data_IF_034989183305
#
_entry.id   IF_034989183305
#
_cell.length_a   1.000
_cell.length_b   1.000
_cell.length_c   1.000
_cell.angle_alpha   90.00
_cell.angle_beta   90.00
_cell.angle_gamma   90.00
#
_symmetry.space_group_name_H-M   'P 1'
#
loop_
_entity.id
_entity.type
_entity.pdbx_description
1 polymer ?
#
# COMPACT_ATOMS: atom_id res chain seq x y z
N UNK A 1 26.10 20.74 -0.45
CA UNK A 1 26.03 18.74 -0.06
C UNK A 1 25.19 18.50 1.16
N UNK A 2 24.37 19.63 2.02
CA UNK A 2 23.21 19.03 2.86
C UNK A 2 22.37 19.19 2.46
N UNK A 3 21.55 20.57 1.58
CA UNK A 3 20.72 20.77 0.57
C UNK A 3 20.06 19.22 -0.20
N UNK A 4 20.75 18.98 -1.07
CA UNK A 4 21.20 17.58 -2.21
C UNK A 4 20.68 16.46 -0.45
N UNK A 5 20.95 16.80 -0.24
CA UNK A 5 21.04 14.81 0.89
C UNK A 5 19.60 15.09 1.73
N UNK A 6 19.02 16.34 1.88
CA UNK A 6 17.79 16.39 2.26
C UNK A 6 16.68 16.42 1.72
N UNK A 7 17.13 16.80 0.17
CA UNK A 7 16.01 16.58 -0.78
C UNK A 7 15.93 14.96 -1.07
N UNK A 8 16.48 14.51 -1.00
CA UNK A 8 16.84 13.05 -1.41
C UNK A 8 15.55 12.44 -0.38
N UNK A 9 15.99 12.41 0.59
CA UNK A 9 15.11 12.32 1.76
C UNK A 9 13.90 12.33 1.53
N UNK A 10 13.56 13.53 1.23
CA UNK A 10 11.97 14.22 1.30
C UNK A 10 11.47 13.27 0.03
N UNK A 11 12.20 12.70 -1.10
CA UNK A 11 11.79 12.34 -1.97
C UNK A 11 11.79 10.54 -1.91
N UNK A 12 12.35 10.32 -1.43
CA UNK A 12 12.47 9.10 -0.70
C UNK A 12 11.10 8.69 0.50
N UNK A 13 10.77 9.51 1.02
CA UNK A 13 9.60 10.01 2.31
C UNK A 13 8.26 10.21 1.10
N UNK A 14 8.13 10.48 0.43
CA UNK A 14 6.84 11.47 -0.77
C UNK A 14 6.76 10.09 -1.69
N UNK A 15 7.57 9.08 -2.35
CA UNK A 15 7.74 7.55 -3.04
C UNK A 15 7.46 6.85 -2.02
N UNK A 16 7.69 6.87 -1.00
CA UNK A 16 7.20 5.64 -0.06
C UNK A 16 5.50 6.07 0.23
N UNK A 17 5.72 6.82 0.79
CA UNK A 17 3.98 7.47 1.06
C UNK A 17 3.02 7.42 -0.19
N UNK A 18 3.40 7.50 -1.18
CA UNK A 18 2.98 7.65 -2.58
C UNK A 18 2.14 6.19 -2.52
N UNK A 19 3.70 5.00 -2.81
CA UNK A 19 3.65 3.65 -2.59
C UNK A 19 2.63 2.78 -1.34
N UNK A 20 2.77 3.42 -0.63
CA UNK A 20 1.57 2.93 0.55
C UNK A 20 0.23 2.89 0.04
N UNK A 21 -0.32 3.70 -0.63
CA UNK A 21 -1.75 3.57 -0.77
C UNK A 21 -2.34 2.38 -1.25
N UNK A 22 -1.41 1.47 -2.25
CA UNK A 22 -2.01 0.28 -2.41
C UNK A 22 -2.24 -0.61 -1.11
N UNK A 23 -2.08 -0.33 -0.01
CA UNK A 23 -2.54 -1.05 1.18
C UNK A 23 -3.46 -0.22 1.54
N UNK A 24 -4.05 1.01 1.59
CA UNK A 24 -4.58 1.98 1.99
C UNK A 24 -6.37 1.32 1.89
N UNK A 25 -6.98 1.90 2.36
CA UNK A 25 -9.12 1.24 2.73
C UNK A 25 -9.33 1.89 1.38
N UNK A 26 -9.35 2.76 0.75
CA UNK A 26 -9.47 3.65 -0.58
C UNK A 26 -9.42 2.84 -1.52
N UNK A 27 -8.00 2.55 -1.68
CA UNK A 27 -7.20 1.72 -2.86
C UNK A 27 -8.13 0.33 -2.99
N UNK A 28 -8.41 -0.40 -1.61
CA UNK A 28 -9.08 -2.01 -1.79
C UNK A 28 -10.67 -1.81 -1.75
N UNK A 29 -10.72 -0.29 -1.29
CA UNK A 29 -12.10 -0.34 -1.80
C UNK A 29 -13.12 -0.25 -3.10
N UNK A 30 -11.72 0.06 -4.11
CA UNK A 30 -12.47 0.14 -5.86
C UNK A 30 -12.64 -1.10 -5.96
N UNK A 31 -12.42 -2.58 -5.06
CA UNK A 31 -12.41 -3.57 -5.65
C UNK A 31 -13.44 -4.75 -4.89
N UNK A 32 -13.85 -3.89 -3.95
CA UNK A 32 -14.68 -4.47 -3.18
C UNK A 32 -15.78 -5.18 -3.62
N UNK A 33 -16.53 -4.43 -4.33
CA UNK A 33 -17.76 -4.94 -5.22
C UNK A 33 -17.24 -6.30 -6.24
N UNK A 34 -16.46 -6.32 -6.70
CA UNK A 34 -16.45 -7.01 -7.74
C UNK A 34 -15.42 -8.58 -7.03
N UNK A 35 -15.10 -8.24 -6.30
CA UNK A 35 -14.25 -9.30 -4.74
C UNK A 35 -15.32 -10.29 -4.41
N UNK A 36 -16.57 -9.57 -4.14
CA UNK A 36 -17.87 -9.89 -3.37
C UNK A 36 -18.69 -10.54 -4.23
N UNK A 37 -18.73 -9.93 -5.52
CA UNK A 37 -19.31 -11.00 -6.78
C UNK A 37 -18.74 -11.88 -6.67
N UNK A 38 -17.34 -12.24 -7.18
CA UNK A 38 -16.64 -13.05 -7.41
C UNK A 38 -16.71 -14.55 -6.63
N UNK A 39 -16.50 -13.76 -5.22
CA UNK A 39 -17.21 -15.04 -3.82
C UNK A 39 -18.10 -15.21 -3.88
N UNK A 40 -19.15 -14.34 -4.22
CA UNK A 40 -20.26 -14.75 -3.70
C UNK A 40 -20.30 -14.65 -2.05
N UNK A 41 -19.55 -13.46 -1.63
CA UNK A 41 -19.80 -13.30 -0.05
C UNK A 41 -20.61 -11.48 0.34
N UNK A 42 -20.95 -11.58 1.86
CA UNK A 42 -21.75 -10.66 1.62
C UNK A 42 -20.89 -9.39 2.11
N UNK A 43 -21.50 -8.13 2.51
CA UNK A 43 -21.04 -7.05 2.60
C UNK A 43 -20.04 -7.26 4.29
N UNK A 44 -21.24 -8.00 5.26
CA UNK A 44 -20.63 -8.12 6.27
C UNK A 44 -19.47 -9.10 6.44
N UNK A 45 -19.69 -9.82 5.75
CA UNK A 45 -18.20 -11.13 5.47
C UNK A 45 -17.06 -10.55 5.21
N UNK A 46 -17.04 -10.04 3.92
CA UNK A 46 -16.06 -8.94 3.61
C UNK A 46 -15.68 -7.80 4.41
N UNK A 47 -16.46 -7.09 5.25
CA UNK A 47 -16.12 -6.31 6.34
C UNK A 47 -15.63 -7.26 7.34
N UNK A 48 -15.80 -7.92 8.20
CA UNK A 48 -15.11 -8.75 8.74
C UNK A 48 -14.08 -9.39 8.71
N UNK A 49 -13.32 -9.99 7.03
CA UNK A 49 -12.14 -10.53 6.77
C UNK A 49 -11.52 -9.25 6.99
N UNK A 50 -11.56 -8.08 6.04
CA UNK A 50 -10.98 -6.93 6.02
C UNK A 50 -10.94 -6.65 7.59
N UNK A 51 -11.36 -5.99 8.15
CA UNK A 51 -11.16 -6.06 10.01
C UNK A 51 -10.13 -7.00 10.81
N UNK A 52 -10.19 -8.08 10.41
CA UNK A 52 -9.76 -9.32 10.86
C UNK A 52 -8.45 -9.26 10.68
N UNK A 53 -7.82 -8.63 9.04
CA UNK A 53 -6.89 -8.76 8.69
C UNK A 53 -6.30 -7.70 8.49
N UNK A 54 -6.76 -6.62 8.96
CA UNK A 54 -6.16 -5.47 9.76
C UNK A 54 -5.62 -5.32 10.82
N UNK A 55 -6.18 -5.54 11.79
CA UNK A 55 -6.27 -6.01 12.99
C UNK A 55 -4.80 -6.80 13.04
N UNK A 56 -4.52 -8.14 12.56
CA UNK A 56 -3.47 -9.31 12.21
C UNK A 56 -2.50 -8.37 12.05
N UNK A 57 -2.66 -7.54 10.89
CA UNK A 57 -1.79 -6.44 10.30
C UNK A 57 -0.84 -5.64 11.09
N UNK A 58 -1.38 -5.20 11.99
CA UNK A 58 -1.41 -3.90 12.77
C UNK A 58 -0.78 -4.45 13.99
N UNK A 59 -1.31 -5.72 14.43
CA UNK A 59 -0.62 -6.55 15.57
C UNK A 59 0.97 -7.05 15.49
N UNK A 60 1.00 -7.47 14.15
CA UNK A 60 2.35 -8.08 13.37
C UNK A 60 3.69 -6.82 13.37
N UNK A 61 2.71 -6.12 12.79
CA UNK A 61 3.57 -4.26 12.71
C UNK A 61 4.07 -4.16 14.00
N UNK A 62 3.83 -4.02 15.32
CA UNK A 62 4.36 -3.75 16.36
C UNK A 62 5.76 -4.04 16.34
N UNK A 63 5.95 -5.65 16.01
CA UNK A 63 7.27 -5.81 16.19
C UNK A 63 7.98 -6.22 15.18
N UNK A 64 7.56 -5.98 14.03
CA UNK A 64 8.57 -6.18 12.91
C UNK A 64 9.06 -4.79 12.44
N UNK A 65 7.83 -3.87 12.44
CA UNK A 65 8.09 -2.07 12.54
C UNK A 65 9.35 -2.30 13.28
N UNK A 66 9.62 -2.18 14.50
CA UNK A 66 11.03 -1.95 15.41
C UNK A 66 12.47 -2.72 14.21
N UNK A 67 12.09 -3.41 13.74
CA UNK A 67 13.65 -3.73 13.00
C UNK A 67 14.12 -3.20 11.83
N UNK A 68 13.10 -2.17 11.67
CA UNK A 68 14.16 -0.42 11.08
C UNK A 68 15.20 -0.05 11.82
N UNK A 69 15.30 -0.29 13.11
CA UNK A 69 16.08 0.40 14.10
C UNK A 69 17.37 -0.60 13.76
N UNK A 70 17.57 -2.50 13.43
CA UNK A 70 18.50 -3.15 13.84
C UNK A 70 19.43 -3.32 12.36
N UNK A 71 18.06 -3.11 10.79
CA UNK A 71 19.00 -3.34 9.98
C UNK A 71 18.93 -1.81 8.44
N UNK A 72 20.19 -1.87 8.05
CA UNK A 72 20.45 -0.96 7.08
C UNK A 72 19.28 -0.19 6.64
N UNK A 73 19.04 1.02 6.79
CA UNK A 73 17.61 1.96 6.31
C UNK A 73 17.40 1.29 4.63
N UNK A 74 18.67 1.06 3.76
CA UNK A 74 18.46 0.58 2.12
C UNK A 74 17.95 -0.27 2.21
N UNK A 75 18.38 -1.68 3.20
CA UNK A 75 18.01 -3.18 2.88
C UNK A 75 17.24 -3.34 3.48
N UNK A 76 16.10 -2.87 4.53
CA UNK A 76 14.85 -2.45 5.07
C UNK A 76 13.92 -1.79 4.05
N UNK A 77 14.01 -0.74 3.71
CA UNK A 77 13.55 -0.20 2.33
C UNK A 77 13.06 -1.19 1.18
N UNK A 78 14.61 -1.94 0.68
CA UNK A 78 14.53 -2.98 -0.08
C UNK A 78 13.12 -3.73 0.02
N UNK A 79 13.47 -4.49 1.24
CA UNK A 79 12.24 -5.72 1.52
C UNK A 79 11.23 -5.56 1.37
N UNK A 80 11.00 -4.10 2.20
CA UNK A 80 9.96 -3.59 2.16
C UNK A 80 9.25 -3.51 0.80
N UNK A 81 9.37 -2.65 -0.11
CA UNK A 81 9.28 -2.65 -1.55
C UNK A 81 9.17 -4.17 -2.41
N UNK A 82 10.21 -4.96 -2.27
CA UNK A 82 9.69 -6.11 -2.64
C UNK A 82 8.50 -7.23 -1.89
N UNK A 83 8.19 -6.84 -0.64
CA UNK A 83 7.15 -7.15 0.15
C UNK A 83 6.25 -6.98 -0.57
N UNK A 84 5.81 -5.05 -0.91
CA UNK A 84 4.87 -5.02 -1.46
C UNK A 84 4.53 -5.26 -2.64
N UNK A 85 5.43 -5.52 -3.59
CA UNK A 85 5.30 -5.85 -5.17
C UNK A 85 4.81 -7.02 -4.83
N UNK A 86 5.50 -7.80 -4.43
CA UNK A 86 4.42 -9.25 -4.12
C UNK A 86 2.81 -9.31 -3.39
N UNK A 87 2.59 -8.44 -2.39
CA UNK A 87 1.71 -8.18 -2.18
C UNK A 87 0.72 -8.36 -2.65
N UNK A 88 0.68 -7.41 -3.89
CA UNK A 88 -0.07 -6.70 -5.16
C UNK A 88 -0.40 -7.55 -6.21
N UNK A 89 0.56 -8.64 -6.43
CA UNK A 89 1.02 -10.17 -7.32
C UNK A 89 -0.25 -10.79 -6.62
N UNK A 90 -0.12 -11.21 -5.36
CA UNK A 90 -0.69 -12.18 -4.36
C UNK A 90 -2.43 -11.32 -4.33
N UNK A 91 -2.24 -10.83 -4.56
CA UNK A 91 -3.76 -9.44 -4.65
C UNK A 91 -4.07 -9.92 -5.69
N UNK A 92 -3.55 -10.15 -6.90
CA UNK A 92 -4.56 -10.37 -7.99
C UNK A 92 -4.95 -11.83 -8.49
N UNK A 93 -4.48 -12.67 -7.50
CA UNK A 93 -4.91 -13.78 -7.65
C UNK A 93 -5.84 -14.39 -6.91
N UNK A 94 -6.66 -13.64 -6.14
CA UNK A 94 -7.81 -14.16 -5.25
C UNK A 94 -8.86 -14.83 -6.23
N UNK A 95 -8.47 -16.17 -5.10
CA UNK A 95 -9.73 -17.22 -5.62
C UNK A 95 -10.90 -17.60 -4.59
N UNK A 96 -10.10 -18.02 -3.77
CA UNK A 96 -11.12 -17.86 -2.30
C UNK A 96 -11.31 -16.95 -1.03
N UNK A 97 -11.94 -17.15 0.10
CA UNK A 97 -12.26 -16.73 0.96
C UNK A 97 -10.90 -16.26 2.04
N UNK A 98 -10.03 -17.53 2.20
CA UNK A 98 -9.23 -17.76 2.80
C UNK A 98 -7.94 -16.92 2.29
N UNK A 99 -7.69 -16.83 0.55
CA UNK A 99 -6.86 -16.43 -0.01
C UNK A 99 -7.08 -15.01 -0.07
N UNK A 100 -8.30 -14.67 0.49
CA UNK A 100 -8.59 -12.76 0.07
C UNK A 100 -7.99 -12.80 1.40
N UNK A 101 -8.60 -12.75 2.12
CA UNK A 101 -7.81 -12.94 3.99
C UNK A 101 -6.44 -12.46 3.99
N UNK A 102 -5.66 -13.71 3.44
CA UNK A 102 -4.29 -13.79 3.63
C UNK A 102 -3.69 -11.97 2.47
N UNK A 103 -4.29 -11.79 1.47
CA UNK A 103 -4.36 -11.11 0.13
C UNK A 103 -4.35 -9.67 0.63
N UNK A 104 -5.37 -9.18 2.23
CA UNK A 104 -5.76 -8.00 2.09
C UNK A 104 -4.49 -8.36 3.25
N UNK A 105 -4.44 -8.98 4.14
CA UNK A 105 -3.62 -8.84 5.08
C UNK A 105 -2.23 -8.37 4.68
N UNK A 106 -1.79 -9.13 3.86
CA UNK A 106 -0.45 -8.54 3.34
C UNK A 106 -0.43 -7.03 2.36
N UNK A 107 -1.23 -6.68 1.88
CA UNK A 107 -1.36 -5.19 1.62
C UNK A 107 -1.72 -4.01 2.61
N UNK A 108 -2.03 -4.83 3.70
CA UNK A 108 -2.13 -3.74 4.65
C UNK A 108 -1.30 -3.81 5.67
N UNK A 109 -0.29 -4.83 5.46
CA UNK A 109 0.93 -4.88 6.50
C UNK A 109 2.42 -4.05 5.53
N UNK A 110 2.36 -4.75 4.31
CA UNK A 110 3.17 -4.13 3.45
C UNK A 110 2.96 -2.51 3.47
N UNK A 111 1.82 -2.29 2.58
CA UNK A 111 1.53 -0.87 1.78
C UNK A 111 1.24 0.17 3.16
N UNK A 112 0.08 -0.03 4.18
CA UNK A 112 -0.22 0.81 4.77
C UNK A 112 0.57 1.36 5.91
N UNK A 113 1.24 -0.21 6.40
CA UNK A 113 2.10 -0.73 7.39
C UNK A 113 3.80 -0.08 7.39
N UNK A 114 4.00 -1.18 6.80
CA UNK A 114 5.94 -0.90 6.70
C UNK A 114 6.21 0.09 5.63
N UNK A 115 5.57 0.27 4.41
CA UNK A 115 6.24 1.47 4.02
C UNK A 115 5.75 3.04 4.28
N UNK A 116 4.66 3.15 4.91
CA UNK A 116 4.42 4.61 5.81
C UNK A 116 5.51 4.51 7.04
N UNK A 117 5.39 3.17 7.66
CA UNK A 117 6.07 3.28 8.94
C UNK A 117 7.73 3.49 8.44
N UNK A 118 8.18 3.17 7.03
CA UNK A 118 9.56 3.69 6.88
C UNK A 118 9.88 4.48 6.26
N UNK A 119 8.74 5.63 5.41
CA UNK A 119 8.82 7.34 5.44
C UNK A 119 9.25 7.51 6.66
N UNK A 120 8.13 7.62 7.43
CA UNK A 120 8.21 8.00 8.61
C UNK A 120 9.18 8.09 9.86
N UNK A 121 9.58 7.26 9.66
CA UNK A 121 10.73 6.97 10.80
C UNK A 121 11.84 7.77 9.77
N UNK A 122 12.36 7.22 8.69
CA UNK A 122 13.70 7.59 8.28
C UNK A 122 13.34 9.02 8.16
N UNK A 123 12.41 9.84 7.59
CA UNK A 123 12.56 11.59 7.63
C UNK A 123 12.29 12.14 8.79
N UNK A 124 11.69 11.30 9.85
CA UNK A 124 11.70 11.74 11.40
C UNK A 124 12.98 11.68 12.29
N UNK A 125 14.38 10.90 11.74
CA UNK A 125 15.56 10.55 12.53
C UNK A 125 16.03 11.86 11.63
N UNK A 126 16.41 12.24 10.29
CA UNK A 126 16.55 12.88 9.26
C UNK A 126 16.56 14.41 9.50
N UNK A 127 15.43 14.80 10.06
CA UNK A 127 14.87 15.99 10.50
C UNK A 127 14.53 16.38 11.64
N UNK A 128 15.11 16.73 12.95
CA UNK A 128 15.24 16.80 14.23
C UNK A 128 14.46 18.34 14.06
N UNK A 129 15.34 19.35 13.69
CA UNK A 129 14.54 20.29 13.70
C UNK A 129 13.42 21.20 13.20
N UNK A 130 12.81 20.43 12.22
CA UNK A 130 11.74 21.00 11.17
C UNK A 130 11.08 19.23 10.73
N UNK A 131 11.13 18.05 11.49
CA UNK A 131 10.33 17.35 11.47
C UNK A 131 9.12 17.57 11.35
N UNK A 132 8.05 18.12 11.85
CA UNK A 132 6.76 18.71 11.21
C UNK A 132 6.72 19.08 9.84
N UNK A 133 7.36 20.17 9.65
CA UNK A 133 7.42 20.83 7.93
C UNK A 133 7.47 19.28 7.12
N UNK A 134 9.08 18.22 7.55
CA UNK A 134 9.21 17.46 6.36
C UNK A 134 7.94 16.31 6.60
N UNK A 135 7.46 15.78 8.05
CA UNK A 135 7.04 14.76 7.97
C UNK A 135 5.22 15.08 6.89
N UNK A 136 4.71 16.78 7.15
CA UNK A 136 3.83 16.94 6.06
C UNK A 136 4.00 16.93 4.75
N UNK A 137 5.24 17.57 4.51
CA UNK A 137 5.89 17.36 3.01
C UNK A 137 5.33 15.71 2.74
N UNK A 138 6.09 14.59 3.20
CA UNK A 138 6.01 13.41 2.01
C UNK A 138 4.91 12.49 2.23
N UNK A 139 3.84 13.15 3.41
CA UNK A 139 2.34 12.92 3.22
C UNK A 139 1.58 13.36 2.07
N UNK A 140 2.16 14.14 1.80
CA UNK A 140 1.57 14.91 0.11
C UNK A 140 1.72 13.56 -0.22
N UNK A 141 2.67 12.78 -1.03
CA UNK A 141 2.37 11.23 -1.32
C UNK A 141 1.58 10.65 -1.60
N UNK A 142 0.65 10.08 -0.18
CA UNK A 142 -0.39 9.75 0.13
C UNK A 142 -1.61 10.17 -0.55
N UNK A 143 -1.55 11.48 -0.52
CA UNK A 143 -2.60 12.53 -0.86
C UNK A 143 -3.65 12.75 -2.30
N UNK A 144 -1.01 12.46 -2.99
CA UNK A 144 -1.64 12.39 -4.28
C UNK A 144 -1.99 11.30 -4.82
N UNK A 145 -1.32 9.85 -4.41
CA UNK A 145 -1.82 8.91 -4.76
C UNK A 145 -3.42 8.46 -4.54
N UNK A 146 -3.95 9.27 -3.44
CA UNK A 146 -5.35 8.65 -3.57
C UNK A 146 -6.46 9.79 -4.73
N UNK A 147 -5.39 11.24 -5.34
CA UNK A 147 -6.33 11.75 -6.37
C UNK A 147 -5.75 10.98 -7.75
N UNK A 148 -5.00 10.56 -7.62
CA UNK A 148 -4.22 9.51 -9.12
C UNK A 148 -4.52 8.55 -9.46
N UNK A 149 -4.79 7.58 -8.24
CA UNK A 149 -4.77 6.14 -8.45
C UNK A 149 -6.48 5.32 -8.46
N UNK A 150 -7.48 6.04 -7.96
CA UNK A 150 -8.56 5.71 -8.51
C UNK A 150 -8.85 6.32 -9.80
N UNK A 151 -8.93 6.86 -10.44
CA UNK A 151 -8.69 7.75 -11.58
C UNK A 151 -7.66 6.90 -12.76
N UNK A 152 -6.79 6.08 -12.34
CA UNK A 152 -5.72 5.55 -13.11
C UNK A 152 -6.24 4.16 -13.07
N UNK A 153 -7.09 3.84 -11.97
CA UNK A 153 -7.19 2.15 -12.12
C UNK A 153 -8.58 1.99 -12.40
N UNK A 154 -9.56 2.51 -12.81
CA UNK A 154 -11.07 2.61 -13.03
C UNK A 154 -10.65 2.85 -14.81
N UNK A 155 -9.60 3.66 -15.11
CA UNK A 155 -9.68 4.16 -16.65
C UNK A 155 -8.98 2.67 -17.54
N UNK A 156 -7.86 2.35 -16.76
CA UNK A 156 -7.24 0.80 -16.72
C UNK A 156 -8.39 -0.31 -16.93
N UNK A 157 -9.15 -0.54 -15.21
CA UNK A 157 -9.83 -1.60 -15.84
C UNK A 157 -11.09 -1.89 -16.92
N UNK A 158 -11.81 0.10 -16.79
CA UNK A 158 -12.94 -0.07 -18.38
C UNK A 158 -11.87 -0.46 -19.77
N UNK A 159 -10.90 -0.18 -19.84
CA UNK A 159 -10.10 -0.35 -20.84
C UNK A 159 -9.59 -2.00 -21.39
N UNK A 160 -9.56 -2.41 -20.25
CA UNK A 160 -9.33 -3.65 -20.34
C UNK A 160 -10.34 -4.60 -20.41
N UNK A 161 -11.74 -4.22 -20.16
CA UNK A 161 -13.13 -4.76 -20.26
C UNK A 161 -13.69 -4.84 -21.34
N UNK A 162 -13.37 -3.24 -21.89
CA UNK A 162 -14.13 -3.09 -23.52
C UNK A 162 -13.26 -3.45 -24.20
N UNK A 163 -12.11 -3.91 -24.56
CA UNK A 163 -11.12 -4.45 -25.28
C UNK A 163 -11.06 -5.69 -25.34
N UNK A 164 -10.35 -6.37 -24.42
CA UNK A 164 -10.93 -8.37 -24.39
C UNK A 164 -12.23 -9.07 -25.37
N UNK A 165 -13.23 -8.70 -24.44
CA UNK A 165 -14.46 -9.31 -25.69
C UNK A 165 -14.64 -9.19 -26.76
N UNK A 166 -14.16 -7.60 -27.84
CA UNK A 166 -13.64 -7.90 -28.93
C UNK A 166 -13.14 -8.24 -29.34
N UNK A 167 -11.75 -8.65 -29.63
CA UNK A 167 -10.67 -9.37 -29.34
C UNK A 167 -11.18 -11.03 -29.51
N UNK A 168 -11.92 -11.54 -29.27
CA UNK A 168 -12.31 -12.80 -28.91
C UNK A 168 -13.50 -13.49 -29.88
N UNK A 169 -13.89 -12.44 -30.38
CA UNK A 169 -15.20 -12.09 -31.58
C UNK A 169 -14.33 -12.12 -32.78
N UNK A 170 -13.47 -12.05 -33.02
CA UNK A 170 -13.13 -12.04 -34.44
C UNK A 170 -12.15 -13.76 -34.22
#
# INVERSE_FOLDING_TARGET
MFKSLSLKVIIFGFIFTFFSSFGQSFFLGLFNSNIRDALSISHGQFGSIYASATLLSSFILIWLGKKIDEIYIFKFASLVTILLSFSCFFFSKISSVAFLFFAIFLMRFSGQGMMSHTATTTVSRYFTKSRGKALSTIWFGLSSAEFILPVFTIYSVSYTHLTLPTILLV
#
